data_IF_806186985636
#
_entry.id   IF_806186985636
#
_cell.length_a   1.000
_cell.length_b   1.000
_cell.length_c   1.000
_cell.angle_alpha   90.00
_cell.angle_beta   90.00
_cell.angle_gamma   90.00
#
_symmetry.space_group_name_H-M   'P 1'
#
loop_
_entity.id
_entity.type
_entity.pdbx_description
1 polymer ?
#
# COMPACT_ATOMS: atom_id res chain seq x y z
N UNK A 1 11.27 3.97 4.60
CA UNK A 1 12.53 3.20 5.07
C UNK A 1 12.49 1.86 5.34
N UNK A 2 12.46 1.08 5.03
CA UNK A 2 13.16 -0.92 5.22
C UNK A 2 14.18 -0.64 6.03
N UNK A 3 13.98 -1.28 6.90
CA UNK A 3 15.04 -1.31 8.40
C UNK A 3 15.30 -2.89 8.43
N UNK A 4 16.46 -3.48 8.94
CA UNK A 4 16.46 -4.86 9.36
C UNK A 4 17.42 -5.00 10.43
N UNK A 5 17.44 -5.52 11.24
CA UNK A 5 18.16 -5.87 12.44
C UNK A 5 19.00 -7.23 11.94
N UNK A 6 19.97 -7.19 11.21
CA UNK A 6 20.69 -8.13 10.90
C UNK A 6 20.94 -9.08 12.09
N UNK A 7 21.47 -8.79 13.51
CA UNK A 7 21.77 -9.59 14.42
C UNK A 7 19.84 -10.58 15.18
N UNK A 8 18.73 -10.32 14.69
CA UNK A 8 17.78 -10.67 14.57
C UNK A 8 17.43 -11.44 14.13
N UNK A 9 17.41 -10.93 12.65
CA UNK A 9 16.67 -11.61 10.93
C UNK A 9 17.34 -12.90 11.03
N UNK A 10 16.45 -13.57 10.52
CA UNK A 10 17.30 -14.62 9.79
C UNK A 10 18.10 -14.41 8.54
N UNK A 11 18.88 -15.38 8.59
CA UNK A 11 19.93 -15.23 7.22
C UNK A 11 19.55 -15.62 5.95
N UNK A 12 19.06 -16.89 5.87
CA UNK A 12 17.84 -16.70 4.46
C UNK A 12 17.37 -15.92 4.06
N UNK A 13 16.35 -15.35 4.82
CA UNK A 13 15.60 -14.15 4.32
C UNK A 13 16.36 -12.98 4.38
N UNK A 14 17.41 -12.36 4.61
CA UNK A 14 18.12 -11.45 4.55
C UNK A 14 18.84 -11.23 2.95
N UNK A 15 19.47 -12.95 3.24
CA UNK A 15 20.26 -12.85 1.44
C UNK A 15 18.82 -12.93 0.48
N UNK A 16 17.69 -13.52 0.50
CA UNK A 16 16.86 -13.30 0.12
C UNK A 16 16.77 -11.88 -0.50
N UNK A 17 16.58 -11.08 0.08
CA UNK A 17 15.94 -9.78 0.86
C UNK A 17 16.95 -8.48 -0.52
N UNK A 18 18.36 -9.15 -0.38
CA UNK A 18 19.58 -8.73 -0.69
C UNK A 18 19.93 -9.43 -2.43
N UNK A 19 19.09 -10.42 -2.54
CA UNK A 19 19.62 -10.79 -3.68
C UNK A 19 17.96 -10.29 -4.62
N UNK A 20 17.04 -9.94 -4.30
CA UNK A 20 16.21 -8.76 -4.65
C UNK A 20 15.98 -7.50 -5.10
N UNK A 21 16.97 -6.72 -3.90
CA UNK A 21 16.82 -5.40 -3.76
C UNK A 21 17.85 -5.00 -4.33
N UNK A 22 19.52 -5.56 -4.55
CA UNK A 22 20.56 -5.25 -5.24
C UNK A 22 20.50 -5.01 -6.50
N UNK A 23 20.25 -6.06 -7.72
CA UNK A 23 19.97 -5.56 -8.73
C UNK A 23 18.85 -4.48 -9.58
N UNK A 24 18.18 -4.42 -8.41
CA UNK A 24 16.98 -3.22 -8.71
C UNK A 24 17.16 -1.95 -7.93
N UNK A 25 16.34 -0.71 -8.62
CA UNK A 25 16.52 0.37 -7.96
C UNK A 25 16.29 0.20 -6.44
N UNK A 26 17.04 0.27 -5.78
CA UNK A 26 17.46 -0.09 -4.34
C UNK A 26 17.91 0.19 -3.75
N UNK A 27 18.43 1.19 -3.18
CA UNK A 27 19.31 1.92 -2.19
C UNK A 27 19.68 1.10 -0.73
N UNK A 28 21.03 0.57 -0.67
CA UNK A 28 20.89 -0.62 -0.03
C UNK A 28 22.21 0.20 1.43
N UNK A 29 21.80 0.64 2.01
CA UNK A 29 22.66 1.03 3.50
C UNK A 29 22.96 0.07 4.71
N UNK A 30 24.08 -0.64 5.06
CA UNK A 30 24.74 -1.58 6.27
C UNK A 30 25.25 -0.53 7.07
N UNK A 31 24.91 -0.70 8.24
CA UNK A 31 25.94 -0.09 9.63
C UNK A 31 26.39 -0.66 10.65
N UNK A 32 27.16 -0.59 11.36
CA UNK A 32 27.26 -1.24 12.15
C UNK A 32 27.08 -0.48 13.95
N UNK A 33 26.25 -0.71 14.53
CA UNK A 33 25.85 0.09 15.46
C UNK A 33 26.48 -0.28 16.83
N UNK A 34 26.95 0.14 17.87
CA UNK A 34 27.45 -0.50 18.88
C UNK A 34 25.77 0.15 19.90
N UNK A 35 26.29 -1.26 21.07
CA UNK A 35 25.31 -1.32 22.14
C UNK A 35 25.64 0.38 22.96
N UNK A 36 26.90 0.63 23.42
CA UNK A 36 27.03 1.20 24.19
C UNK A 36 27.08 2.56 22.79
N UNK A 37 26.52 4.09 23.23
CA UNK A 37 26.34 5.12 22.59
C UNK A 37 27.76 5.74 22.56
N UNK A 38 28.83 5.01 22.00
CA UNK A 38 30.09 5.85 21.93
C UNK A 38 29.79 6.85 20.76
N UNK A 39 29.85 8.35 20.66
CA UNK A 39 29.72 9.00 19.45
C UNK A 39 30.96 8.98 18.89
N UNK A 40 31.68 8.32 18.80
CA UNK A 40 33.34 8.40 17.90
C UNK A 40 33.12 7.32 16.78
N UNK A 41 33.13 7.25 15.59
CA UNK A 41 33.28 6.11 14.77
C UNK A 41 34.72 5.59 15.16
N UNK A 42 35.11 3.79 15.30
CA UNK A 42 35.91 3.25 15.76
C UNK A 42 36.48 2.25 15.06
N UNK A 43 37.51 2.62 14.17
CA UNK A 43 38.16 1.17 13.32
C UNK A 43 38.59 -0.27 13.75
N UNK A 44 37.65 -1.21 13.59
CA UNK A 44 37.95 -2.08 14.44
C UNK A 44 39.43 -2.92 13.26
N UNK A 45 39.55 -4.28 14.04
CA UNK A 45 41.07 -4.85 13.68
C UNK A 45 40.59 -5.02 12.37
N UNK A 46 39.31 -5.87 12.36
CA UNK A 46 39.16 -6.18 10.59
C UNK A 46 38.62 -5.03 9.59
N UNK A 47 39.48 -4.26 10.11
CA UNK A 47 39.36 -2.35 9.22
C UNK A 47 37.67 -2.49 8.75
N UNK A 48 36.97 -2.45 9.22
CA UNK A 48 35.64 -2.13 9.11
C UNK A 48 35.73 -0.88 10.50
N UNK A 49 34.85 0.51 10.46
CA UNK A 49 34.23 1.07 10.75
C UNK A 49 32.70 1.40 11.82
N UNK A 50 32.90 1.44 12.96
CA UNK A 50 31.14 1.89 13.71
C UNK A 50 30.96 2.62 13.56
N UNK A 51 29.24 2.94 13.49
CA UNK A 51 28.75 3.67 13.57
C UNK A 51 28.87 4.80 11.94
N UNK A 52 29.20 3.93 10.98
CA UNK A 52 28.76 4.62 9.83
C UNK A 52 28.41 3.94 8.79
N UNK A 53 27.89 4.59 7.42
CA UNK A 53 27.17 3.79 6.40
C UNK A 53 27.76 3.38 5.28
N UNK A 54 27.89 2.20 5.09
CA UNK A 54 28.47 0.76 3.99
C UNK A 54 27.48 1.34 2.94
N UNK A 55 27.39 1.74 1.85
CA UNK A 55 27.03 1.06 0.68
C UNK A 55 27.29 -0.41 0.27
N UNK A 56 25.72 -1.00 -0.30
CA UNK A 56 25.67 -2.57 -0.32
C UNK A 56 25.36 -2.28 -2.06
N UNK A 57 26.54 -2.56 -3.08
CA UNK A 57 26.54 -2.42 -4.02
C UNK A 57 26.68 -3.25 -5.40
N UNK A 58 26.42 -4.59 -4.69
CA UNK A 58 26.22 -5.57 -5.44
C UNK A 58 26.76 -7.12 -4.32
N UNK A 59 26.34 -8.44 -4.80
CA UNK A 59 26.30 -9.84 -4.34
C UNK A 59 27.16 -10.51 -5.94
N UNK A 60 27.66 -11.48 -5.32
CA UNK A 60 27.98 -12.42 -6.29
C UNK A 60 28.31 -14.02 -5.39
N UNK A 61 28.58 -14.44 -6.33
CA UNK A 61 28.59 -16.54 -5.90
C UNK A 61 29.62 -16.80 -6.68
N UNK A 62 30.65 -17.13 -5.83
CA UNK A 62 32.19 -17.98 -5.90
C UNK A 62 32.06 -19.19 -5.81
N UNK A 63 32.46 -20.31 -7.07
CA UNK A 63 32.10 -21.57 -6.47
C UNK A 63 34.10 -21.88 -6.31
N UNK A 64 34.45 -21.87 -5.48
CA UNK A 64 35.88 -22.59 -4.37
C UNK A 64 35.30 -24.15 -4.12
N UNK A 65 36.89 -24.97 -3.55
CA UNK A 65 36.93 -25.63 -3.54
C UNK A 65 36.22 -26.60 -2.56
N UNK A 66 35.50 -25.67 -1.29
CA UNK A 66 34.86 -25.84 -0.63
C UNK A 66 33.63 -25.86 -0.63
N UNK A 67 33.17 -25.32 -1.97
CA UNK A 67 31.77 -25.09 -2.38
C UNK A 67 31.43 -23.82 -3.00
N UNK A 68 29.91 -23.34 -2.92
CA UNK A 68 29.76 -22.15 -3.17
C UNK A 68 29.86 -21.35 -1.85
N UNK A 69 30.46 -20.44 -2.51
CA UNK A 69 30.20 -19.10 -1.37
C UNK A 69 29.36 -17.73 -2.02
N UNK A 70 28.37 -17.35 -1.30
CA UNK A 70 27.86 -16.05 -1.28
C UNK A 70 28.84 -15.05 -0.87
N UNK A 71 29.21 -14.10 -1.74
CA UNK A 71 29.64 -12.75 -1.46
C UNK A 71 28.75 -11.57 -1.68
N UNK A 72 29.51 -10.59 -0.63
CA UNK A 72 28.33 -8.85 -0.42
C UNK A 72 29.10 -8.56 -1.05
N UNK A 73 29.22 -7.03 -1.88
CA UNK A 73 30.03 -6.14 -2.73
C UNK A 73 29.72 -4.86 -1.69
N UNK A 74 30.70 -4.48 -0.55
CA UNK A 74 30.20 -2.85 -0.52
C UNK A 74 31.14 -1.83 -0.60
N UNK A 75 30.81 -0.58 -0.11
CA UNK A 75 31.67 0.73 -0.43
C UNK A 75 31.59 1.41 0.69
N UNK A 76 32.91 1.93 1.48
CA UNK A 76 32.88 2.52 1.69
C UNK A 76 33.35 4.07 1.12
N UNK A 77 31.92 5.19 1.54
CA UNK A 77 31.70 6.25 1.40
C UNK A 77 33.61 7.25 1.33
N UNK A 78 34.09 6.71 2.65
CA UNK A 78 35.59 7.23 3.04
C UNK A 78 36.51 6.71 1.96
N UNK A 79 36.65 6.38 1.42
CA UNK A 79 37.70 5.75 0.79
C UNK A 79 38.77 4.69 1.17
N UNK A 80 38.97 4.76 2.81
CA UNK A 80 39.63 4.01 3.20
C UNK A 80 39.27 3.17 4.45
N UNK A 81 39.59 2.45 5.34
CA UNK A 81 39.10 1.67 6.11
C UNK A 81 38.44 0.34 5.31
N UNK A 82 39.37 -0.47 4.59
CA UNK A 82 38.68 -1.84 3.36
C UNK A 82 38.52 -3.07 4.62
N UNK A 83 37.93 -3.89 4.17
CA UNK A 83 37.86 -5.09 5.01
C UNK A 83 39.31 -5.70 4.35
N UNK A 84 39.95 -6.58 5.58
CA UNK A 84 40.93 -7.23 5.69
C UNK A 84 40.69 -9.15 5.72
N UNK A 85 39.94 -9.03 6.15
CA UNK A 85 39.38 -10.90 6.83
C UNK A 85 39.15 -11.61 4.79
N UNK A 86 38.57 -12.67 5.22
CA UNK A 86 38.62 -13.53 4.09
C UNK A 86 37.99 -13.21 2.87
N UNK A 87 38.35 -12.99 1.37
CA UNK A 87 37.86 -12.60 0.55
C UNK A 87 38.03 -10.98 0.24
N UNK A 88 38.78 -10.54 0.88
CA UNK A 88 40.05 -9.31 0.80
C UNK A 88 40.63 -9.37 0.15
N UNK A 89 41.04 -8.65 -0.88
CA UNK A 89 41.70 -8.40 -2.41
C UNK A 89 43.39 -9.42 -2.06
N UNK A 90 43.93 -9.35 -0.20
CA UNK A 90 45.40 -9.59 -0.26
C UNK A 90 44.62 -11.25 0.63
N UNK A 91 43.50 -11.58 0.70
CA UNK A 91 43.01 -13.02 1.60
C UNK A 91 43.98 -14.16 0.36
N UNK A 92 44.13 -15.27 1.08
CA UNK A 92 44.07 -16.99 -0.22
C UNK A 92 42.81 -17.23 -0.58
N UNK A 93 41.82 -16.65 0.36
CA UNK A 93 40.11 -17.59 -0.84
C UNK A 93 40.30 -16.61 -1.86
N UNK A 94 40.56 -15.56 -1.94
CA UNK A 94 40.66 -14.48 -3.44
C UNK A 94 41.91 -14.75 -4.47
N UNK A 95 43.22 -15.12 -3.83
CA UNK A 95 44.16 -15.83 -4.49
C UNK A 95 43.64 -16.89 -5.06
N UNK A 96 42.96 -18.17 -4.35
CA UNK A 96 43.05 -19.13 -4.76
C UNK A 96 42.02 -18.87 -6.28
N UNK A 97 40.92 -17.99 -6.67
CA UNK A 97 40.01 -18.13 -7.33
C UNK A 97 40.84 -17.96 -8.88
N UNK A 98 39.93 -18.29 -9.82
CA UNK A 98 40.37 -18.66 -11.28
C UNK A 98 40.81 -16.58 -11.96
N UNK A 99 41.57 -16.61 -12.69
CA UNK A 99 41.84 -15.12 -13.47
C UNK A 99 40.81 -14.60 -13.91
N UNK A 100 39.82 -16.04 -14.28
CA UNK A 100 38.53 -15.21 -15.06
C UNK A 100 37.38 -14.48 -13.84
N UNK A 101 37.82 -15.21 -12.84
CA UNK A 101 36.64 -14.45 -11.40
C UNK A 101 36.72 -13.24 -10.86
N UNK A 102 38.28 -13.59 -10.98
CA UNK A 102 39.07 -12.09 -10.48
C UNK A 102 39.03 -11.04 -11.36
N UNK A 103 39.37 -11.10 -12.54
CA UNK A 103 38.74 -10.35 -13.43
C UNK A 103 37.41 -9.69 -13.53
N UNK A 104 36.42 -10.93 -13.91
CA UNK A 104 34.67 -10.82 -13.62
C UNK A 104 34.54 -9.30 -12.21
N UNK A 105 35.10 -9.43 -10.96
CA UNK A 105 34.88 -9.54 -9.56
C UNK A 105 35.65 -7.79 -8.98
N UNK A 106 36.68 -8.01 -10.10
CA UNK A 106 37.63 -6.84 -9.79
C UNK A 106 37.37 -5.49 -11.14
N UNK A 107 36.60 -6.08 -12.15
CA UNK A 107 36.41 -4.77 -13.07
C UNK A 107 34.98 -4.27 -12.09
N UNK A 108 34.37 -4.65 -10.79
CA UNK A 108 33.61 -4.72 -10.44
C UNK A 108 33.71 -3.56 -9.09
N UNK A 109 35.28 -3.48 -9.05
CA UNK A 109 35.96 -2.69 -7.76
C UNK A 109 36.61 -1.90 -7.97
N UNK A 110 36.41 -0.75 -9.20
CA UNK A 110 37.23 0.39 -9.79
C UNK A 110 36.95 1.84 -8.74
N UNK A 111 35.55 1.58 -7.93
CA UNK A 111 35.63 2.71 -7.08
C UNK A 111 36.01 2.99 -5.67
N UNK A 112 37.06 3.92 -5.10
CA UNK A 112 37.72 3.80 -3.83
C UNK A 112 37.01 3.37 -2.57
N UNK A 113 37.57 2.23 -2.16
CA UNK A 113 37.08 2.14 -0.57
C UNK A 113 35.52 0.94 -1.01
N UNK A 114 35.64 0.12 -2.04
CA UNK A 114 35.16 -1.15 -2.50
C UNK A 114 35.43 -2.32 -2.03
N UNK A 115 34.79 -2.94 -1.53
CA UNK A 115 35.37 -4.29 -0.99
C UNK A 115 34.81 -5.63 -1.35
N UNK A 116 34.61 -6.91 -1.49
CA UNK A 116 34.26 -8.22 -1.36
C UNK A 116 34.24 -8.87 0.14
N UNK A 117 33.56 -9.36 0.38
CA UNK A 117 33.06 -10.46 2.08
C UNK A 117 32.46 -11.24 2.12
N UNK A 118 32.44 -12.18 2.70
CA UNK A 118 31.41 -13.05 2.56
C UNK A 118 30.15 -12.93 3.23
N UNK A 119 28.81 -13.54 2.73
CA UNK A 119 27.68 -12.75 3.22
C UNK A 119 27.73 -13.57 5.01
N UNK A 120 27.93 -14.72 5.32
CA UNK A 120 28.07 -14.99 6.29
C UNK A 120 29.31 -14.08 7.42
N UNK A 121 29.77 -13.43 6.85
CA UNK A 121 30.70 -12.54 7.69
C UNK A 121 29.97 -10.89 7.60
N UNK A 122 29.30 -10.71 6.66
CA UNK A 122 28.56 -9.41 6.42
C UNK A 122 27.02 -9.68 7.77
N UNK A 123 26.71 -10.85 7.43
CA UNK A 123 25.46 -10.85 8.27
C UNK A 123 26.05 -10.82 10.27
N UNK A 124 27.83 -11.37 10.31
CA UNK A 124 27.86 -11.45 12.02
C UNK A 124 28.47 -10.14 12.21
N UNK A 125 29.31 -8.94 11.59
CA UNK A 125 29.62 -7.89 11.66
C UNK A 125 28.77 -6.91 11.14
N UNK A 126 28.19 -6.28 10.53
CA UNK A 126 26.62 -5.40 10.04
C UNK A 126 25.75 -5.64 11.33
N UNK A 127 25.17 -4.64 11.62
CA UNK A 127 24.11 -4.78 13.20
C UNK A 127 22.65 -4.36 12.21
N UNK A 128 22.73 -3.26 11.24
CA UNK A 128 21.76 -2.73 10.80
C UNK A 128 21.48 -2.79 9.33
N UNK A 129 21.06 -2.96 8.36
CA UNK A 129 20.72 -3.00 6.64
C UNK A 129 19.43 -2.21 6.32
N UNK A 130 19.61 -1.03 5.98
CA UNK A 130 18.34 -0.21 5.43
C UNK A 130 18.04 -0.38 4.01
N UNK A 131 16.78 -0.49 3.20
CA UNK A 131 16.70 -0.14 2.14
C UNK A 131 15.34 0.64 1.67
N UNK A 132 15.83 1.76 0.64
CA UNK A 132 15.33 2.46 0.19
C UNK A 132 15.07 2.04 -1.08
N UNK A 133 13.92 1.77 -1.38
CA UNK A 133 12.86 1.75 -2.23
C UNK A 133 12.65 2.95 -3.59
N UNK A 134 13.13 3.30 -4.35
CA UNK A 134 12.97 4.03 -5.61
C UNK A 134 11.93 3.80 -6.69
N UNK A 135 10.73 4.40 -6.47
CA UNK A 135 9.59 4.15 -7.32
C UNK A 135 9.88 4.21 -8.71
N UNK A 136 8.99 3.75 -9.51
CA UNK A 136 9.89 3.89 -11.64
C UNK A 136 9.73 5.33 -11.83
N UNK A 137 9.00 5.85 -11.34
CA UNK A 137 8.99 7.68 -11.70
C UNK A 137 10.69 8.45 -11.19
N UNK A 138 10.89 7.84 -10.35
CA UNK A 138 12.45 8.26 -9.87
C UNK A 138 13.24 7.72 -10.59
N UNK A 139 13.31 6.09 -10.37
CA UNK A 139 13.80 6.00 -11.33
C UNK A 139 13.93 6.12 -13.01
N UNK A 140 13.07 6.37 -13.96
CA UNK A 140 13.46 6.94 -14.99
C UNK A 140 14.06 8.57 -15.02
N UNK A 141 13.58 8.95 -13.93
CA UNK A 141 14.16 10.48 -14.07
C UNK A 141 15.77 10.38 -13.50
N UNK A 142 16.59 9.80 -12.71
CA UNK A 142 17.85 9.53 -12.47
C UNK A 142 18.69 8.21 -13.33
N UNK A 143 19.57 8.84 -13.94
CA UNK A 143 20.46 8.27 -14.73
C UNK A 143 21.38 7.46 -14.29
N UNK A 144 22.14 7.51 -12.56
CA UNK A 144 22.25 6.43 -12.17
C UNK A 144 22.13 5.36 -11.69
N UNK A 145 20.34 5.04 -12.06
CA UNK A 145 19.71 4.48 -11.65
C UNK A 145 19.35 3.38 -12.60
N UNK A 146 19.66 3.88 -13.71
CA UNK A 146 19.42 3.33 -15.13
C UNK A 146 20.24 1.94 -15.12
N UNK A 147 21.59 1.48 -14.51
CA UNK A 147 22.06 0.46 -14.41
C UNK A 147 21.39 -0.95 -13.62
N UNK A 148 20.30 -0.58 -12.96
CA UNK A 148 19.18 -1.69 -11.95
C UNK A 148 18.10 -1.25 -12.98
N UNK A 149 17.45 -2.59 -12.44
CA UNK A 149 15.94 -2.77 -12.50
C UNK A 149 15.61 -2.05 -12.25
N UNK A 150 14.08 -1.24 -12.86
CA UNK A 150 12.79 -0.62 -11.89
C UNK A 150 12.22 -1.68 -11.08
N UNK A 151 11.64 -1.18 -10.34
CA UNK A 151 10.10 -1.58 -9.67
C UNK A 151 8.91 -1.13 -10.45
N UNK A 152 8.34 -2.09 -10.22
CA UNK A 152 6.58 -2.25 -10.91
C UNK A 152 6.17 -1.22 -9.35
N UNK A 153 5.32 -0.29 -9.38
CA UNK A 153 4.77 0.29 -8.48
C UNK A 153 3.20 0.51 -8.58
N UNK A 154 2.47 0.61 -7.76
CA UNK A 154 1.03 1.08 -7.71
C UNK A 154 1.39 2.01 -6.13
N UNK A 155 0.78 3.51 -6.56
CA UNK A 155 0.82 4.52 -5.72
C UNK A 155 -0.49 4.82 -5.07
N UNK A 156 -1.17 4.80 -4.14
CA UNK A 156 -2.53 4.99 -3.69
C UNK A 156 -2.36 6.55 -2.59
N UNK A 157 -3.05 7.60 -2.71
CA UNK A 157 -2.95 8.52 -1.46
C UNK A 157 -4.83 8.20 -1.38
N UNK A 158 -4.27 8.18 0.22
CA UNK A 158 -6.04 7.51 0.71
C UNK A 158 -6.21 8.08 1.87
N UNK A 159 -7.19 8.06 2.96
CA UNK A 159 -7.71 8.89 4.20
C UNK A 159 -8.54 7.82 4.78
N UNK A 160 -8.27 7.58 5.95
CA UNK A 160 -9.29 7.03 7.59
C UNK A 160 -9.71 7.78 7.18
N UNK A 161 -11.35 7.86 6.82
CA UNK A 161 -12.05 8.85 8.32
C UNK A 161 -12.97 8.36 8.99
N UNK A 162 -13.34 8.66 10.41
CA UNK A 162 -14.34 8.59 11.46
C UNK A 162 -15.36 8.22 11.13
N UNK A 163 -15.97 7.14 11.50
CA UNK A 163 -17.57 6.91 11.20
C UNK A 163 -18.12 6.53 9.64
N UNK A 164 -16.76 5.89 8.54
CA UNK A 164 -16.55 5.49 7.37
C UNK A 164 -16.18 4.55 7.16
N UNK A 165 -15.02 4.75 6.92
CA UNK A 165 -13.91 3.43 6.42
C UNK A 165 -12.62 3.76 7.02
N UNK A 166 -12.50 4.16 8.61
CA UNK A 166 -11.64 3.72 9.39
C UNK A 166 -11.88 2.69 10.48
N UNK A 167 -11.66 1.61 10.18
CA UNK A 167 -11.79 0.07 10.28
C UNK A 167 -11.19 0.20 11.87
N UNK A 168 -10.24 0.10 11.82
CA UNK A 168 -9.13 0.00 13.04
C UNK A 168 -8.38 -1.59 12.36
N UNK A 169 -7.42 -1.89 13.31
CA UNK A 169 -6.07 -3.28 12.70
C UNK A 169 -7.36 -4.51 12.55
N UNK A 170 -7.02 -5.38 12.62
CA UNK A 170 -7.17 -6.99 12.61
C UNK A 170 -8.62 -7.42 14.13
N UNK A 171 -8.35 -6.80 14.81
CA UNK A 171 -8.57 -7.18 16.35
C UNK A 171 -9.94 -6.40 16.14
N UNK A 172 -10.64 -5.39 15.30
CA UNK A 172 -11.65 -4.85 15.21
C UNK A 172 -12.56 -5.49 13.73
N UNK A 173 -12.96 -7.05 14.46
CA UNK A 173 -13.29 -7.81 13.22
C UNK A 173 -14.94 -6.90 12.51
N UNK A 174 -15.30 -6.03 13.40
CA UNK A 174 -16.76 -5.79 13.04
C UNK A 174 -16.19 -4.67 11.98
N UNK A 175 -15.40 -4.17 12.30
CA UNK A 175 -15.12 -2.73 11.27
C UNK A 175 -14.05 -2.80 10.29
N UNK A 176 -12.96 -3.72 10.43
CA UNK A 176 -11.71 -4.13 10.04
C UNK A 176 -12.08 -4.11 8.25
N UNK A 177 -12.93 -4.45 7.69
CA UNK A 177 -13.85 -4.70 6.59
C UNK A 177 -13.46 -3.66 6.12
N UNK A 178 -14.00 -2.33 6.84
CA UNK A 178 -14.36 -0.81 6.19
C UNK A 178 -13.33 -0.01 5.49
N UNK A 179 -12.01 -0.66 5.99
CA UNK A 179 -10.46 -0.29 5.44
C UNK A 179 -10.43 -0.21 4.26
N UNK A 180 -9.53 1.39 3.63
CA UNK A 180 -9.30 0.82 2.00
C UNK A 180 -8.87 -0.79 1.88
N UNK A 181 -9.26 -1.12 0.87
CA UNK A 181 -8.99 -2.67 0.43
C UNK A 181 -8.05 -2.75 -0.45
N UNK A 182 -7.11 -2.96 -1.11
CA UNK A 182 -6.27 -3.51 -2.05
C UNK A 182 -5.81 -5.07 -2.96
N UNK A 183 -6.41 -5.19 -3.78
CA UNK A 183 -6.35 -6.26 -4.47
C UNK A 183 -4.89 -6.64 -5.30
N UNK A 184 -3.83 -7.74 -5.13
CA UNK A 184 -2.77 -7.71 -5.48
C UNK A 184 -3.09 -9.56 -5.77
N UNK A 185 -3.05 -9.09 -7.25
CA UNK A 185 -2.74 -10.56 -7.99
C UNK A 185 -1.42 -10.64 -8.91
N UNK A 186 -0.96 -12.52 -8.05
CA UNK A 186 -0.16 -12.71 -8.74
C UNK A 186 -0.15 -13.61 -9.85
N UNK A 187 0.13 -13.70 -11.14
CA UNK A 187 0.05 -14.37 -12.04
C UNK A 187 0.76 -15.48 -11.65
N UNK A 188 -0.29 -16.45 -12.33
CA UNK A 188 0.25 -18.07 -12.50
C UNK A 188 1.63 -18.70 -13.87
N UNK A 189 1.27 -17.74 -14.49
CA UNK A 189 1.87 -17.69 -15.97
C UNK A 189 3.24 -17.37 -15.72
N UNK A 190 4.35 -18.17 -15.53
CA UNK A 190 5.90 -17.56 -15.95
C UNK A 190 6.80 -17.48 -14.29
N UNK A 191 6.26 -17.17 -13.18
CA UNK A 191 6.77 -17.13 -11.75
C UNK A 191 6.61 -18.10 -10.61
N UNK A 192 7.62 -18.69 -9.82
CA UNK A 192 7.18 -19.64 -8.67
C UNK A 192 7.14 -18.30 -7.46
N UNK A 193 7.70 -17.17 -7.42
CA UNK A 193 7.51 -16.20 -6.36
C UNK A 193 7.99 -14.91 -6.50
N UNK A 194 6.77 -14.20 -6.13
CA UNK A 194 6.67 -12.70 -6.54
C UNK A 194 7.60 -12.19 -5.08
N UNK A 195 8.45 -11.37 -5.31
CA UNK A 195 8.76 -10.28 -4.40
C UNK A 195 8.23 -8.69 -4.11
N UNK A 196 7.07 -9.03 -3.23
CA UNK A 196 6.26 -7.56 -3.11
C UNK A 196 6.99 -6.64 -1.55
N UNK A 197 6.94 -5.69 -1.53
CA UNK A 197 7.36 -4.69 -0.88
C UNK A 197 5.86 -3.72 -0.77
N UNK A 198 5.58 -3.80 0.56
CA UNK A 198 4.22 -3.01 0.68
C UNK A 198 4.40 -1.90 2.02
N UNK A 199 4.66 -1.01 1.61
CA UNK A 199 5.11 0.97 2.40
C UNK A 199 3.33 1.26 2.61
N UNK A 200 3.04 1.56 3.88
CA UNK A 200 2.14 2.52 4.73
C UNK A 200 2.92 3.80 5.27
N UNK A 201 2.75 4.89 4.44
CA UNK A 201 3.28 6.34 4.53
C UNK A 201 1.98 7.39 5.68
N UNK A 202 2.23 7.65 6.38
CA UNK A 202 1.61 9.06 7.09
C UNK A 202 2.27 9.96 6.88
N UNK A 203 1.52 11.77 6.80
CA UNK A 203 2.41 12.64 6.41
C UNK A 203 3.28 12.78 5.03
N UNK A 204 2.55 12.12 4.03
CA UNK A 204 3.32 11.74 2.92
C UNK A 204 3.56 13.53 2.46
N UNK A 205 3.37 14.40 3.01
CA UNK A 205 3.61 16.13 2.21
C UNK A 205 5.35 16.32 2.60
N UNK A 206 6.01 16.73 2.10
CA UNK A 206 7.46 17.08 2.16
C UNK A 206 7.14 18.78 2.41
N UNK A 207 6.31 19.42 2.04
CA UNK A 207 6.35 20.88 2.18
C UNK A 207 5.78 21.23 3.62
N UNK A 208 6.70 21.03 4.36
CA UNK A 208 5.69 21.72 5.69
C UNK A 208 5.41 23.44 5.21
N UNK A 209 4.43 23.76 5.17
CA UNK A 209 3.93 25.28 4.99
C UNK A 209 4.78 25.63 6.73
N UNK A 210 5.54 26.88 6.59
CA UNK A 210 5.89 27.78 8.23
C UNK A 210 4.80 27.45 8.75
N UNK A 211 3.31 27.34 8.85
CA UNK A 211 2.53 27.39 9.44
C UNK A 211 2.57 25.49 10.38
N UNK A 212 2.83 24.82 9.63
CA UNK A 212 3.15 23.58 10.27
C UNK A 212 3.93 22.94 11.26
N UNK A 213 5.20 23.66 10.83
CA UNK A 213 6.36 23.83 11.93
C UNK A 213 5.59 24.05 13.67
N UNK A 214 4.92 24.40 14.07
CA UNK A 214 4.31 24.93 15.03
C UNK A 214 3.84 24.10 16.21
N UNK A 215 2.70 22.89 14.84
CA UNK A 215 1.99 21.79 15.45
C UNK A 215 2.75 20.91 15.55
N UNK A 216 3.12 20.18 16.27
CA UNK A 216 3.57 18.88 17.15
C UNK A 216 2.58 17.39 16.29
N UNK A 217 2.56 17.09 15.01
CA UNK A 217 2.01 16.21 14.53
C UNK A 217 2.16 14.89 15.46
N UNK A 218 0.68 14.88 15.86
CA UNK A 218 0.95 13.52 16.08
C UNK A 218 0.83 12.24 15.34
N UNK A 219 1.58 11.40 15.36
CA UNK A 219 1.81 10.25 14.42
C UNK A 219 0.81 9.27 14.96
N UNK A 220 -0.27 8.83 14.26
CA UNK A 220 -0.95 7.66 14.54
C UNK A 220 -0.35 6.03 14.94
N UNK A 221 -0.61 5.49 15.15
CA UNK A 221 0.02 3.67 15.19
C UNK A 221 -0.80 3.21 14.14
N UNK A 222 0.42 3.02 13.13
CA UNK A 222 -0.14 2.77 11.70
C UNK A 222 0.59 1.21 11.18
N UNK A 223 -0.28 0.35 10.64
CA UNK A 223 0.29 -0.85 9.90
C UNK A 223 -0.58 -1.24 8.62
N UNK A 224 -0.90 -2.58 8.42
CA UNK A 224 -1.44 -3.18 7.19
C UNK A 224 -1.36 -4.64 7.42
N UNK A 225 -2.50 -5.11 7.42
CA UNK A 225 -2.83 -6.60 7.19
C UNK A 225 -2.90 -7.12 5.61
N UNK A 226 -2.05 -8.26 5.56
CA UNK A 226 -2.21 -9.16 4.25
C UNK A 226 -3.28 -10.38 4.42
N UNK A 227 -4.16 -10.89 3.34
CA UNK A 227 -5.28 -12.01 3.24
C UNK A 227 -4.54 -12.78 1.94
N UNK A 228 -4.33 -14.01 2.04
CA UNK A 228 -4.34 -14.58 0.97
C UNK A 228 -5.89 -15.04 0.83
N UNK A 229 -6.84 -14.71 -0.25
CA UNK A 229 -8.06 -14.67 -0.29
C UNK A 229 -8.00 -15.80 -1.38
N UNK A 230 -9.47 -16.62 -1.60
CA UNK A 230 -9.85 -17.15 -2.83
C UNK A 230 -10.26 -16.40 -4.11
N UNK A 231 -9.96 -17.08 -5.53
CA UNK A 231 -10.33 -16.03 -6.71
C UNK A 231 -11.41 -15.69 -6.61
N UNK A 232 -12.51 -16.09 -6.04
CA UNK A 232 -13.91 -15.49 -6.05
C UNK A 232 -13.76 -14.53 -5.07
N UNK A 233 -13.35 -14.35 -4.20
CA UNK A 233 -13.45 -13.23 -3.12
C UNK A 233 -13.10 -11.77 -3.80
N UNK A 234 -14.01 -11.13 -3.67
CA UNK A 234 -13.73 -9.51 -4.59
C UNK A 234 -13.65 -8.26 -3.55
N UNK A 235 -13.44 -8.87 -2.62
CA UNK A 235 -13.69 -8.29 -1.22
C UNK A 235 -14.15 -8.43 0.08
N UNK A 236 -13.42 -8.32 0.80
CA UNK A 236 -13.36 -8.99 2.28
C UNK A 236 -14.78 -8.25 3.07
N UNK A 237 -15.55 -9.16 3.20
CA UNK A 237 -16.54 -8.45 4.26
C UNK A 237 -16.25 -9.01 5.71
N UNK A 238 -17.05 -8.17 7.01
CA UNK A 238 -17.08 -8.31 8.38
C UNK A 238 -17.18 -10.02 8.08
N UNK A 239 -17.96 -10.94 7.70
CA UNK A 239 -17.90 -12.25 7.97
C UNK A 239 -16.73 -12.85 7.45
N UNK A 240 -15.98 -12.73 6.68
CA UNK A 240 -14.64 -13.18 5.91
C UNK A 240 -13.70 -12.62 7.13
N UNK A 241 -13.20 -11.68 7.60
CA UNK A 241 -12.62 -11.37 8.90
C UNK A 241 -12.88 -11.71 9.86
N UNK A 242 -13.88 -12.09 10.33
CA UNK A 242 -14.36 -13.03 11.98
C UNK A 242 -13.64 -14.74 11.17
N UNK A 243 -14.17 -15.27 10.30
CA UNK A 243 -14.20 -16.46 9.82
C UNK A 243 -12.29 -16.78 9.46
N UNK A 244 -11.55 -15.76 8.97
CA UNK A 244 -10.22 -15.93 8.43
C UNK A 244 -9.48 -14.74 9.05
N UNK A 245 -8.28 -15.40 9.53
CA UNK A 245 -6.86 -14.47 10.11
C UNK A 245 -6.42 -14.30 8.91
N UNK A 246 -5.87 -13.19 8.57
CA UNK A 246 -4.58 -12.57 8.30
C UNK A 246 -3.14 -13.38 7.94
N UNK A 247 -3.08 -13.87 7.11
CA UNK A 247 -1.67 -14.09 6.37
C UNK A 247 -0.70 -13.59 7.16
N UNK A 248 -0.43 -12.23 7.34
CA UNK A 248 0.29 -11.62 7.90
C UNK A 248 -0.05 -9.96 8.18
N UNK A 249 0.70 -9.61 9.32
CA UNK A 249 0.40 -8.41 10.20
C UNK A 249 1.10 -7.70 10.17
N UNK A 250 1.07 -6.22 9.54
CA UNK A 250 2.61 -5.77 10.59
C UNK A 250 2.33 -5.25 12.25
N UNK A 251 2.93 -5.35 12.67
CA UNK A 251 3.37 -4.30 14.23
C UNK A 251 2.83 -2.67 13.89
N UNK A 252 2.13 -3.09 14.41
CA UNK A 252 1.29 -1.21 14.82
C UNK A 252 2.21 -0.36 15.38
N UNK A 253 3.25 0.99 14.46
CA UNK A 253 3.99 1.55 15.35
C UNK A 253 3.71 2.92 14.96
N UNK A 254 4.29 4.18 15.74
CA UNK A 254 4.26 5.39 15.54
C UNK A 254 5.35 5.80 14.93
N UNK A 255 5.80 5.14 13.81
CA UNK A 255 6.76 5.28 12.74
C UNK A 255 5.92 6.47 11.48
N UNK A 256 6.71 7.17 10.78
CA UNK A 256 6.05 8.17 9.43
C UNK A 256 5.85 6.75 8.85
N UNK A 257 6.34 6.08 8.99
CA UNK A 257 5.88 4.79 7.57
C UNK A 257 6.01 3.77 8.44
N UNK A 258 5.29 2.34 7.73
CA UNK A 258 5.96 1.07 7.92
C UNK A 258 5.38 0.39 6.71
N UNK A 259 6.99 -0.32 6.97
CA UNK A 259 7.24 -1.49 5.54
C UNK A 259 7.54 -2.68 5.80
N UNK A 260 6.81 -3.76 5.13
CA UNK A 260 7.65 -4.84 4.80
C UNK A 260 7.65 -5.84 3.31
N UNK A 261 8.85 -6.32 3.78
CA UNK A 261 9.06 -7.55 2.39
C UNK A 261 8.41 -8.98 2.74
N UNK A 262 7.39 -8.82 1.45
CA UNK A 262 6.78 -10.40 0.91
C UNK A 262 7.43 -11.09 0.00
N UNK A 263 7.73 -12.47 0.12
CA UNK A 263 7.67 -13.34 -1.33
C UNK A 263 6.90 -14.38 -0.98
N UNK A 264 5.63 -13.81 -2.13
CA UNK A 264 4.65 -14.47 -2.07
C UNK A 264 4.75 -15.70 -3.61
N UNK A 265 3.79 -16.40 -3.48
CA UNK A 265 3.61 -17.26 -4.51
C UNK A 265 2.61 -17.02 -5.35
N UNK A 266 2.52 -17.48 -6.66
CA UNK A 266 1.52 -16.99 -7.39
C UNK A 266 0.21 -17.11 -6.76
N UNK A 267 -1.31 -16.04 -6.80
CA UNK A 267 -2.24 -16.15 -5.80
C UNK A 267 -2.51 -14.85 -5.80
N UNK A 268 -3.94 -14.82 -5.47
CA UNK A 268 -4.68 -13.36 -5.11
C UNK A 268 -4.57 -13.22 -3.35
N UNK A 269 -4.28 -12.06 -3.31
CA UNK A 269 -3.99 -11.20 -1.87
C UNK A 269 -4.71 -9.66 -1.76
N UNK A 270 -5.16 -9.78 -0.24
CA UNK A 270 -5.96 -8.40 -0.50
C UNK A 270 -4.78 -7.99 0.97
N UNK A 271 -4.45 -6.63 0.14
CA UNK A 271 -3.68 -5.47 1.45
C UNK A 271 -4.57 -4.56 2.17
N UNK A 272 -4.61 -4.60 3.24
CA UNK A 272 -5.57 -3.47 3.98
C UNK A 272 -4.84 -2.90 5.00
N UNK A 273 -4.72 -1.93 4.70
CA UNK A 273 -3.88 -0.77 5.74
C UNK A 273 -4.86 -0.08 6.34
N UNK A 274 -4.03 -0.34 7.91
CA UNK A 274 -4.99 0.59 8.51
C UNK A 274 -4.28 1.45 9.63
N UNK A 275 -5.13 1.75 11.20
CA UNK A 275 -4.80 2.56 11.98
C UNK A 275 -4.54 1.39 13.14
N UNK A 276 -4.05 1.03 14.00
CA UNK A 276 -4.16 0.43 15.37
C UNK A 276 -5.97 0.52 15.91
N UNK A 277 -6.48 1.89 15.91
CA UNK A 277 -7.64 2.18 16.68
C UNK A 277 -8.38 2.03 15.20
N UNK A 278 -9.69 1.80 15.74
CA UNK A 278 -10.77 2.49 15.06
C UNK A 278 -10.75 4.00 15.10
N UNK A 279 -11.88 4.21 14.08
CA UNK A 279 -12.54 6.06 13.79
C UNK A 279 -11.58 6.36 14.21
N UNK A 280 -10.10 6.17 13.70
CA UNK A 280 -9.11 7.53 13.60
C UNK A 280 -8.76 8.39 12.44
N UNK A 281 -8.89 9.62 11.94
CA UNK A 281 -8.97 10.12 11.17
C UNK A 281 -7.27 10.45 10.32
N UNK A 282 -6.56 9.81 9.59
CA UNK A 282 -5.84 9.97 8.93
C UNK A 282 -5.59 9.61 7.50
N UNK A 283 -4.31 10.61 6.80
CA UNK A 283 -4.38 10.49 5.44
C UNK A 283 -3.30 9.63 5.15
N UNK A 284 -3.07 8.74 4.19
CA UNK A 284 -1.95 7.82 4.03
C UNK A 284 -1.40 7.90 2.63
N UNK A 285 0.15 7.49 2.38
CA UNK A 285 0.16 7.26 0.95
C UNK A 285 0.57 5.44 1.11
N UNK A 286 -0.11 5.02 0.22
CA UNK A 286 0.24 3.19 -0.11
C UNK A 286 1.00 3.27 -1.16
N UNK A 287 2.31 2.59 -0.97
CA UNK A 287 3.44 1.81 -1.70
C UNK A 287 2.91 0.40 -2.44
N UNK A 288 2.97 -0.25 -3.40
CA UNK A 288 2.99 -1.50 -3.56
C UNK A 288 4.23 -1.86 -4.69
N UNK A 289 5.17 -2.76 -4.16
CA UNK A 289 6.06 -2.35 -5.27
C UNK A 289 6.56 -3.95 -5.61
N UNK A 290 6.39 -4.25 -6.91
CA UNK A 290 6.59 -5.40 -7.26
C UNK A 290 7.50 -6.27 -8.12
N UNK A 291 8.07 -7.28 -7.95
CA UNK A 291 9.47 -7.21 -8.81
C UNK A 291 9.25 -7.87 -10.13
N UNK A 292 7.84 -8.69 -9.94
CA UNK A 292 7.43 -9.00 -11.81
C UNK A 292 6.43 -8.36 -11.84
N UNK A 293 5.23 -8.45 -12.67
CA UNK A 293 4.22 -8.05 -13.64
C UNK A 293 3.20 -8.57 -12.85
N UNK A 294 2.55 -8.00 -11.68
CA UNK A 294 1.10 -7.82 -11.14
C UNK A 294 -0.11 -6.95 -11.49
N UNK A 295 -1.17 -8.14 -11.19
CA UNK A 295 -2.34 -6.79 -11.33
C UNK A 295 -2.50 -6.33 -10.01
N UNK A 296 -2.34 -4.87 -9.77
CA UNK A 296 -2.83 -4.16 -8.26
C UNK A 296 -4.37 -3.17 -8.66
N UNK A 297 -5.01 -3.36 -7.90
CA UNK A 297 -6.40 -2.29 -8.10
C UNK A 297 -6.71 -1.91 -6.41
N UNK A 298 -7.26 -1.17 -6.29
CA UNK A 298 -8.14 -0.65 -5.35
C UNK A 298 -9.42 -1.32 -5.21
N UNK A 299 -9.89 -2.24 -4.23
CA UNK A 299 -11.21 -2.01 -4.18
C UNK A 299 -12.45 -1.27 -4.04
N UNK A 300 -12.94 -0.75 -4.71
CA UNK A 300 -14.04 -0.04 -4.92
C UNK A 300 -15.43 -0.25 -5.39
N UNK A 301 -16.41 0.44 -4.88
CA UNK A 301 -17.69 -0.30 -5.50
C UNK A 301 -17.88 0.27 -7.07
N UNK A 302 -16.60 0.92 -7.52
CA UNK A 302 -17.07 1.75 -8.81
C UNK A 302 -16.78 0.65 -9.60
N UNK A 303 -15.99 -0.73 -9.11
CA UNK A 303 -15.77 -1.88 -9.60
C UNK A 303 -16.64 -3.01 -10.12
N UNK A 304 -18.15 -3.01 -9.30
CA UNK A 304 -19.27 -2.94 -9.17
C UNK A 304 -20.08 -2.10 -10.02
N UNK A 305 -19.92 -2.18 -11.24
CA UNK A 305 -20.57 -1.48 -12.82
C UNK A 305 -22.21 -1.79 -11.54
N UNK A 306 -22.64 -0.45 -11.34
CA UNK A 306 -24.08 -0.10 -10.62
C UNK A 306 -24.52 -0.29 -12.47
N UNK A 307 -24.66 -1.56 -13.03
CA UNK A 307 -25.20 -0.76 -14.22
C UNK A 307 -27.33 -0.16 -13.64
N UNK A 308 -26.84 1.28 -14.05
CA UNK A 308 -27.81 1.75 -14.06
C UNK A 308 -29.23 1.59 -13.14
N UNK A 309 -29.15 2.14 -12.55
CA UNK A 309 -30.66 1.95 -11.55
C UNK A 309 -31.79 2.79 -12.80
N UNK A 310 -31.73 1.77 -14.04
CA UNK A 310 -32.82 2.09 -15.05
C UNK A 310 -34.06 3.14 -14.33
N UNK A 311 -34.22 3.81 -14.38
CA UNK A 311 -35.04 4.49 -14.04
C UNK A 311 -36.32 4.69 -15.08
N UNK A 312 -35.89 4.48 -16.05
CA UNK A 312 -37.02 3.57 -17.33
C UNK A 312 -37.54 2.79 -16.83
N UNK A 313 -36.85 1.38 -16.19
CA UNK A 313 -37.35 0.18 -16.17
C UNK A 313 -37.96 -0.08 -14.70
N UNK A 314 -37.63 0.86 -13.60
CA UNK A 314 -38.43 1.00 -12.54
C UNK A 314 -40.48 1.06 -12.71
N UNK A 315 -40.40 2.20 -14.18
CA UNK A 315 -42.02 1.89 -14.87
C UNK A 315 -42.91 0.44 -14.57
N UNK A 316 -42.04 -0.55 -14.88
CA UNK A 316 -42.72 -1.81 -15.26
C UNK A 316 -42.21 -2.58 -14.43
N UNK A 317 -41.15 -2.27 -13.02
CA UNK A 317 -40.72 -3.62 -12.53
C UNK A 317 -41.12 -3.71 -10.98
N UNK A 318 -41.54 -2.41 -10.74
CA UNK A 318 -41.78 -2.19 -9.24
C UNK A 318 -43.30 -2.17 -8.97
N UNK A 319 -43.66 -3.36 -9.06
CA UNK A 319 -45.44 -2.66 -8.82
C UNK A 319 -45.40 -2.88 -7.43
N UNK A 320 -45.12 -1.43 -7.01
CA UNK A 320 -46.44 -0.89 -6.04
C UNK A 320 -48.13 -1.93 -6.06
N UNK A 321 -47.96 -2.65 -5.26
CA UNK A 321 -48.92 -3.96 -5.63
C UNK A 321 -50.17 -3.37 -5.43
N UNK A 322 -50.53 -2.46 -4.23
CA UNK A 322 -51.44 -1.93 -3.88
C UNK A 322 -51.59 -0.15 -4.47
N UNK A 323 -50.55 -0.12 -4.10
CA UNK A 323 -49.96 1.93 -4.61
C UNK A 323 -49.91 2.46 -5.17
N UNK A 324 -49.46 2.39 -6.50
CA UNK A 324 -49.53 3.01 -7.88
C UNK A 324 -51.37 3.45 -8.06
N UNK A 325 -52.29 3.14 -7.92
CA UNK A 325 -53.69 3.76 -7.64
C UNK A 325 -53.95 4.72 -6.96
N UNK A 326 -53.50 4.73 -5.71
CA UNK A 326 -53.50 5.39 -4.48
C UNK A 326 -52.49 6.59 -4.76
N UNK A 327 -51.65 6.13 -5.08
CA UNK A 327 -50.64 7.49 -5.23
C UNK A 327 -51.25 8.54 -6.76
N UNK A 328 -50.89 7.70 -7.78
CA UNK A 328 -52.48 8.55 -8.83
C UNK A 328 -53.34 9.62 -7.80
N UNK A 329 -54.12 8.98 -7.70
CA UNK A 329 -55.33 9.37 -7.34
C UNK A 329 -54.86 10.58 -6.16
N UNK A 330 -53.41 10.52 -5.44
CA UNK A 330 -52.91 11.44 -4.51
C UNK A 330 -52.47 12.56 -5.43
N UNK A 331 -51.87 12.20 -6.68
CA UNK A 331 -51.05 13.04 -7.52
C UNK A 331 -52.23 13.78 -8.37
N UNK A 332 -53.46 13.33 -8.60
CA UNK A 332 -54.13 13.83 -9.13
C UNK A 332 -54.70 15.44 -8.42
N UNK A 333 -54.64 15.90 -7.16
CA UNK A 333 -54.79 17.02 -6.27
C UNK A 333 -53.59 17.80 -6.84
N UNK A 334 -52.69 17.54 -7.17
CA UNK A 334 -51.84 18.80 -7.75
C UNK A 334 -51.47 19.14 -9.07
N UNK A 335 -50.51 19.83 -9.39
CA UNK A 335 -50.68 20.65 -10.51
C UNK A 335 -49.70 19.59 -11.68
N UNK A 336 -50.09 19.85 -12.89
CA UNK A 336 -49.14 18.86 -13.78
C UNK A 336 -47.30 19.25 -13.60
N UNK A 337 -47.11 20.45 -13.36
CA UNK A 337 -46.12 20.47 -12.68
C UNK A 337 -45.98 21.21 -11.68
N UNK A 338 -45.20 20.25 -10.35
CA UNK A 338 -44.87 20.51 -9.43
C UNK A 338 -43.45 21.54 -8.76
N UNK A 339 -43.80 22.40 -7.86
CA UNK A 339 -42.70 23.15 -7.40
C UNK A 339 -41.87 22.50 -6.20
N UNK A 340 -40.68 23.11 -5.77
CA UNK A 340 -40.25 22.48 -4.79
C UNK A 340 -40.87 22.54 -3.58
N UNK A 341 -41.69 23.34 -3.32
CA UNK A 341 -42.82 23.83 -2.09
C UNK A 341 -43.57 22.61 -2.23
N UNK A 342 -44.37 22.45 -2.90
CA UNK A 342 -45.65 21.59 -3.32
C UNK A 342 -45.03 20.04 -3.15
N UNK A 343 -43.93 19.92 -3.68
CA UNK A 343 -43.67 18.62 -3.75
C UNK A 343 -42.74 18.54 -2.00
N UNK A 344 -42.30 19.13 -1.32
CA UNK A 344 -41.91 19.13 -0.26
C UNK A 344 -43.16 18.78 0.91
N UNK A 345 -44.20 19.41 0.59
CA UNK A 345 -45.35 19.64 1.32
C UNK A 345 -46.11 18.22 0.85
N UNK A 346 -45.96 17.56 -0.18
CA UNK A 346 -46.47 16.27 -0.85
C UNK A 346 -45.61 14.97 0.33
N UNK A 347 -44.46 15.38 -0.29
CA UNK A 347 -43.42 14.28 0.79
C UNK A 347 -43.28 14.32 2.47
N UNK A 348 -43.78 15.68 2.97
CA UNK A 348 -43.81 15.40 4.58
C UNK A 348 -44.99 14.72 5.04
N UNK A 349 -46.10 15.15 4.27
CA UNK A 349 -47.27 14.39 4.67
C UNK A 349 -47.35 12.88 4.53
N UNK A 350 -46.38 12.07 3.65
CA UNK A 350 -46.24 11.02 3.02
C UNK A 350 -44.66 10.58 3.74
N UNK A 351 -43.91 10.97 4.20
CA UNK A 351 -42.65 10.59 3.97
C UNK A 351 -42.39 9.20 5.06
N UNK A 352 -42.99 8.90 5.64
CA UNK A 352 -43.21 7.36 6.13
C UNK A 352 -43.31 6.13 5.70
N UNK A 353 -43.71 6.41 4.34
CA UNK A 353 -43.50 5.22 2.96
C UNK A 353 -42.24 5.44 2.38
N UNK A 354 -42.03 6.33 2.04
CA UNK A 354 -40.91 6.60 1.06
C UNK A 354 -39.30 7.10 1.80
N UNK A 355 -39.38 7.00 2.81
CA UNK A 355 -38.02 7.94 4.08
C UNK A 355 -37.68 7.59 5.30
N UNK A 356 -36.55 7.33 6.08
CA UNK A 356 -36.56 6.85 7.22
C UNK A 356 -36.61 8.20 8.07
N UNK A 357 -36.66 9.30 7.08
CA UNK A 357 -36.06 10.65 8.24
C UNK A 357 -37.57 11.40 7.27
N UNK A 358 -37.54 13.02 8.08
CA UNK A 358 -38.47 13.79 7.12
C UNK A 358 -37.74 14.63 6.38
N UNK A 359 -38.24 14.32 5.25
CA UNK A 359 -37.92 15.21 4.11
C UNK A 359 -37.17 16.72 4.42
N UNK A 360 -36.07 17.01 4.41
CA UNK A 360 -35.45 18.69 3.96
C UNK A 360 -36.15 19.04 2.57
N UNK A 361 -36.40 20.53 2.96
CA UNK A 361 -36.23 21.34 0.99
C UNK A 361 -35.23 21.02 0.38
N UNK A 362 -33.65 21.15 0.83
CA UNK A 362 -33.45 20.39 0.19
C UNK A 362 -32.92 19.06 -0.68
N UNK A 363 -33.42 17.98 0.16
CA UNK A 363 -33.67 16.47 -0.69
C UNK A 363 -34.52 16.78 -1.71
N UNK A 364 -35.58 17.41 -1.62
CA UNK A 364 -36.41 17.98 -2.41
C UNK A 364 -35.87 18.79 -3.83
N UNK A 365 -35.21 19.40 -3.75
CA UNK A 365 -34.85 20.21 -4.74
C UNK A 365 -33.62 19.30 -5.52
N UNK A 366 -33.23 18.57 -4.95
CA UNK A 366 -32.05 17.36 -5.67
C UNK A 366 -33.10 16.80 -6.35
N UNK A 367 -34.00 16.30 -5.76
CA UNK A 367 -34.66 15.06 -6.18
C UNK A 367 -35.59 15.94 -7.62
N UNK A 368 -35.84 17.10 -7.64
CA UNK A 368 -36.35 17.74 -9.31
C UNK A 368 -35.02 17.59 -10.08
N UNK A 369 -34.02 18.29 -9.44
CA UNK A 369 -32.99 18.12 -10.83
C UNK A 369 -32.41 16.90 -10.83
N UNK A 370 -33.34 15.84 -10.84
CA UNK A 370 -32.59 14.47 -11.32
C UNK A 370 -33.45 14.37 -12.36
N UNK A 371 -34.75 14.91 -12.45
CA UNK A 371 -35.52 15.50 -13.81
C UNK A 371 -36.12 16.14 -14.41
N UNK A 372 -35.34 17.13 -13.75
CA UNK A 372 -35.76 18.83 -14.53
C UNK A 372 -34.31 19.09 -15.56
N UNK A 373 -34.81 18.16 -16.58
CA UNK A 373 -33.83 18.78 -17.64
C UNK A 373 -33.29 19.86 -17.92
N UNK A 374 -34.73 20.40 -17.85
CA UNK A 374 -34.76 21.81 -18.77
C UNK A 374 -34.50 23.02 -17.82
N UNK A 375 -34.37 22.71 -16.29
CA UNK A 375 -34.02 23.62 -15.14
C UNK A 375 -34.84 25.10 -14.90
N UNK A 376 -36.06 24.14 -14.86
CA UNK A 376 -37.24 24.71 -14.76
C UNK A 376 -37.03 24.81 -13.30
N UNK A 377 -36.55 24.41 -12.63
CA UNK A 377 -36.84 24.36 -10.70
C UNK A 377 -38.03 23.30 -10.55
N UNK A 378 -38.82 22.95 -11.48
CA UNK A 378 -39.99 22.38 -11.32
C UNK A 378 -39.82 20.54 -11.97
N UNK A 379 -40.79 19.63 -11.55
CA UNK A 379 -41.01 18.43 -11.88
C UNK A 379 -42.06 18.08 -12.63
N UNK A 380 -42.77 17.12 -14.16
CA UNK A 380 -43.64 17.33 -14.48
C UNK A 380 -43.99 15.73 -12.91
N UNK A 381 -45.49 15.85 -13.21
CA UNK A 381 -46.09 14.90 -12.24
C UNK A 381 -45.71 13.19 -12.73
N UNK A 382 -45.71 13.05 -14.10
CA UNK A 382 -45.47 12.04 -14.36
C UNK A 382 -44.15 10.72 -13.76
N UNK A 383 -43.22 12.00 -13.67
CA UNK A 383 -41.70 11.72 -13.30
C UNK A 383 -41.70 11.47 -11.74
N UNK A 384 -42.44 11.88 -10.81
CA UNK A 384 -42.75 12.08 -9.92
C UNK A 384 -42.51 10.45 -9.19
N UNK A 385 -43.49 9.87 -10.12
CA UNK A 385 -43.48 8.11 -9.61
C UNK A 385 -42.48 7.54 -9.48
N UNK A 386 -41.76 7.79 -10.65
CA UNK A 386 -40.39 7.49 -10.71
C UNK A 386 -39.28 7.81 -9.33
N UNK A 387 -39.53 9.44 -8.90
CA UNK A 387 -38.83 9.69 -7.83
C UNK A 387 -38.66 9.03 -6.63
N UNK A 388 -40.33 8.65 -6.29
CA UNK A 388 -40.77 7.99 -5.49
C UNK A 388 -39.86 7.06 -5.60
N UNK A 389 -40.61 5.75 -6.22
CA UNK A 389 -40.45 4.28 -6.36
C UNK A 389 -38.38 4.44 -6.06
N UNK A 390 -37.50 5.45 -6.23
CA UNK A 390 -36.73 5.23 -6.41
C UNK A 390 -36.24 5.87 -4.90
N UNK A 391 -37.15 6.58 -4.20
CA UNK A 391 -36.84 6.70 -2.66
C UNK A 391 -37.46 5.75 -1.75
N UNK A 392 -38.08 4.96 -2.28
CA UNK A 392 -38.27 3.55 -1.67
C UNK A 392 -37.46 2.27 -1.72
N UNK A 393 -36.34 2.32 -3.13
CA UNK A 393 -35.85 1.53 -3.17
C UNK A 393 -34.83 1.66 -2.16
N UNK A 394 -34.51 2.83 -1.56
CA UNK A 394 -33.18 3.14 -1.05
C UNK A 394 -33.68 3.57 0.49
N UNK A 395 -34.50 3.20 0.91
CA UNK A 395 -35.56 2.91 2.37
C UNK A 395 -35.26 1.55 2.50
#
# INVERSE_FOLDING_TARGET
>A
VQSFSLTVQDRFLTYQVLNSAVPRSTLLVASINLEKDTKRNLRLRNGLVTQHAYSVTGLARVRSKLGETPLVRLRNPWGRGEWSGPWSERSWEWDSLSERDKVLLSVRVKNEGEFWMAFDDFARHFTHLDLVHVGPDDWMNEPALHSKKPWRAVLARRRWRAGYNAGGGPHHTETTAMNPQFHVQIPRAGVSKCHVVVAVTQHYHTCLSAADTKKKVSLHHIGFAVYEIPPNVTRLTTAFVSEHRPMDVTSDSMARETVTFFTLPPGDYMVVPHTAQANSDARFLLRILTDEQSNIWEVNEDNMLLRSINLDRLDDGFKLREGRTALQKLLHKYPPELDPHLFHKFLKTHWKQFLVEKPSLELVKSLIMLRDFNISGRVALGDVSGLLSMLQFWK
#
